data_IF_079648734770
#
_entry.id   IF_079648734770
#
_cell.length_a   1.000
_cell.length_b   1.000
_cell.length_c   1.000
_cell.angle_alpha   90.00
_cell.angle_beta   90.00
_cell.angle_gamma   90.00
#
_symmetry.space_group_name_H-M   'P 1'
#
loop_
_entity.id
_entity.type
_entity.pdbx_description
1 polymer ?
#
# COMPACT_ATOMS: atom_id res chain seq x y z
N UNK A 1 -9.50 -39.81 24.59
CA UNK A 1 -10.24 -39.23 23.41
C UNK A 1 -10.42 -37.64 24.07
N UNK A 2 -10.38 -37.32 25.32
CA UNK A 2 -10.86 -36.04 25.87
C UNK A 2 -9.65 -35.00 25.68
N UNK A 3 -8.10 -35.57 25.60
CA UNK A 3 -7.01 -34.71 25.47
C UNK A 3 -7.13 -33.85 24.33
N UNK A 4 -7.24 -34.52 23.23
CA UNK A 4 -6.82 -34.20 21.84
C UNK A 4 -8.14 -33.24 21.68
N UNK A 5 -9.48 -33.75 21.75
CA UNK A 5 -10.17 -32.02 21.98
C UNK A 5 -9.77 -30.84 22.99
N UNK A 6 -9.13 -31.06 24.29
CA UNK A 6 -8.98 -29.98 24.88
C UNK A 6 -7.77 -28.87 24.15
N UNK A 7 -6.99 -30.28 23.42
CA UNK A 7 -5.82 -29.54 22.84
C UNK A 7 -6.35 -28.43 21.69
N UNK A 8 -7.33 -29.17 20.63
CA UNK A 8 -7.83 -28.31 19.76
C UNK A 8 -8.61 -27.11 19.87
N UNK A 9 -9.81 -27.19 20.88
CA UNK A 9 -10.18 -25.88 21.28
C UNK A 9 -9.37 -24.97 22.24
N UNK A 10 -7.72 -25.32 22.68
CA UNK A 10 -6.68 -24.19 23.08
C UNK A 10 -6.10 -23.50 21.90
N UNK A 11 -6.06 -24.40 20.78
CA UNK A 11 -5.18 -24.32 19.46
C UNK A 11 -6.51 -23.09 19.29
N UNK A 12 -8.04 -23.53 18.71
CA UNK A 12 -8.82 -22.29 18.28
C UNK A 12 -8.97 -21.40 18.63
N UNK A 13 -9.07 -21.34 20.17
CA UNK A 13 -8.58 -19.93 21.00
C UNK A 13 -7.29 -19.37 20.77
N UNK A 14 -6.42 -19.95 20.71
CA UNK A 14 -5.26 -19.20 20.60
C UNK A 14 -5.04 -18.87 18.80
N UNK A 15 -5.76 -19.66 18.15
CA UNK A 15 -6.32 -19.14 16.26
C UNK A 15 -7.05 -17.82 17.02
N UNK A 16 -8.18 -17.90 17.41
CA UNK A 16 -9.08 -16.56 17.75
C UNK A 16 -8.17 -15.40 18.23
N UNK A 17 -7.33 -15.44 19.29
CA UNK A 17 -6.68 -14.55 19.68
C UNK A 17 -5.74 -13.97 19.14
N UNK A 18 -4.83 -14.71 18.17
CA UNK A 18 -4.39 -14.47 16.87
C UNK A 18 -5.18 -13.87 15.87
N UNK A 19 -6.05 -14.28 15.23
CA UNK A 19 -6.72 -13.45 14.04
C UNK A 19 -7.23 -12.11 14.93
N UNK A 20 -7.94 -12.17 16.16
CA UNK A 20 -8.27 -10.84 17.00
C UNK A 20 -7.11 -9.84 17.14
N UNK A 21 -5.94 -9.83 17.88
CA UNK A 21 -4.76 -9.32 18.15
C UNK A 21 -4.59 -8.81 16.54
N UNK A 22 -4.34 -9.56 15.29
CA UNK A 22 -4.23 -9.40 13.72
C UNK A 22 -5.43 -8.16 13.22
N UNK A 23 -6.38 -8.13 13.70
CA UNK A 23 -7.82 -7.73 13.60
C UNK A 23 -7.42 -5.52 14.14
N UNK A 24 -7.13 -5.64 15.70
CA UNK A 24 -6.81 -4.57 15.94
C UNK A 24 -5.58 -4.13 15.78
N UNK A 25 -3.96 -4.87 15.69
CA UNK A 25 -3.21 -4.31 14.40
C UNK A 25 -3.31 -3.85 12.99
N UNK A 26 -4.87 -4.27 12.33
CA UNK A 26 -5.34 -4.08 11.21
C UNK A 26 -5.14 -2.90 10.49
N UNK A 27 -5.80 -1.72 11.26
CA UNK A 27 -6.11 -0.17 11.10
C UNK A 27 -4.51 0.15 11.11
N UNK A 28 -3.30 -0.20 11.89
CA UNK A 28 -2.00 0.03 12.11
C UNK A 28 -1.30 -0.30 10.88
N UNK A 29 -1.60 -1.64 10.33
CA UNK A 29 -0.98 -2.22 9.09
C UNK A 29 -1.44 -1.72 7.89
N UNK A 30 -2.86 -0.98 7.61
CA UNK A 30 -3.58 -0.65 6.85
C UNK A 30 -2.93 0.83 6.60
N UNK A 31 -2.61 1.54 7.85
CA UNK A 31 -2.39 2.51 7.24
C UNK A 31 -0.68 2.77 6.42
N UNK A 32 0.21 1.82 6.86
CA UNK A 32 1.27 1.24 6.00
C UNK A 32 1.24 0.99 5.08
N UNK A 33 0.59 0.03 4.32
CA UNK A 33 -0.07 -0.50 3.09
C UNK A 33 -0.56 0.50 1.97
N UNK A 34 -0.90 1.12 2.62
CA UNK A 34 -1.45 2.71 2.14
C UNK A 34 -0.76 4.10 1.14
N UNK A 35 0.41 3.90 2.29
CA UNK A 35 1.62 4.73 2.50
C UNK A 35 2.12 4.19 1.12
N UNK A 36 2.58 2.90 1.29
CA UNK A 36 3.77 2.22 0.55
C UNK A 36 3.05 1.78 -0.62
N UNK A 37 1.71 1.79 -1.49
CA UNK A 37 1.36 1.93 -2.53
C UNK A 37 0.64 3.33 -3.25
N UNK A 38 0.66 4.16 -2.30
CA UNK A 38 1.11 5.76 -2.95
C UNK A 38 2.19 6.07 -2.84
N UNK A 39 3.25 5.52 -2.01
CA UNK A 39 4.56 5.36 -2.54
C UNK A 39 5.36 5.25 -3.68
N UNK A 40 5.20 4.02 -3.84
CA UNK A 40 4.84 3.35 -5.55
C UNK A 40 4.31 3.85 -6.42
N UNK A 41 3.19 4.52 -6.39
CA UNK A 41 2.68 5.32 -7.53
C UNK A 41 3.32 7.06 -7.79
N UNK A 42 3.82 7.27 -6.83
CA UNK A 42 4.60 8.55 -6.69
C UNK A 42 6.05 8.06 -8.02
N UNK A 43 6.48 7.36 -7.37
CA UNK A 43 7.63 6.61 -8.10
C UNK A 43 7.42 6.46 -9.61
N UNK A 44 6.66 5.67 -9.62
CA UNK A 44 5.82 5.79 -11.27
C UNK A 44 5.44 6.76 -11.75
N UNK A 45 4.82 7.66 -10.87
CA UNK A 45 4.65 8.68 -12.32
C UNK A 45 5.50 9.44 -12.14
N UNK A 46 6.30 9.74 -11.65
CA UNK A 46 8.03 10.54 -11.70
C UNK A 46 8.49 10.14 -12.51
N UNK A 47 8.96 8.37 -12.71
CA UNK A 47 9.77 7.93 -13.75
C UNK A 47 9.14 7.85 -15.26
N UNK A 48 8.03 7.44 -15.20
CA UNK A 48 7.15 7.19 -16.57
C UNK A 48 7.07 8.97 -16.92
N UNK A 49 7.23 9.93 -16.29
CA UNK A 49 6.84 11.28 -16.52
C UNK A 49 8.41 11.76 -16.97
N UNK A 50 9.17 10.67 -16.94
CA UNK A 50 10.81 11.04 -16.85
C UNK A 50 10.84 12.60 -16.64
N UNK A 51 10.76 12.51 -15.21
CA UNK A 51 10.81 14.08 -14.19
C UNK A 51 11.59 13.57 -12.66
N UNK A 52 12.56 14.00 -12.77
CA UNK A 52 13.45 13.95 -11.37
C UNK A 52 12.33 13.98 -10.12
N UNK A 53 12.69 13.67 -8.80
CA UNK A 53 12.12 13.74 -7.71
C UNK A 53 12.21 15.27 -7.10
N UNK A 54 11.01 16.19 -6.32
CA UNK A 54 11.64 17.21 -5.62
C UNK A 54 13.29 17.29 -4.59
N UNK A 55 14.03 18.17 -4.81
CA UNK A 55 15.02 17.86 -4.87
C UNK A 55 16.56 17.48 -6.07
N UNK A 56 15.66 16.97 -7.10
CA UNK A 56 16.32 17.20 -8.22
C UNK A 56 16.68 15.39 -8.22
N UNK A 57 16.80 14.15 -7.76
CA UNK A 57 16.84 12.60 -7.46
C UNK A 57 16.17 12.12 -8.20
N UNK A 58 17.16 11.42 -8.75
CA UNK A 58 16.31 10.39 -10.18
C UNK A 58 15.42 9.47 -9.04
N UNK A 59 14.64 8.59 -9.29
CA UNK A 59 13.84 7.42 -8.74
C UNK A 59 14.91 6.53 -8.44
N UNK A 60 15.79 6.27 -9.26
CA UNK A 60 16.93 4.86 -9.00
C UNK A 60 18.13 5.19 -8.00
N UNK A 61 18.18 6.57 -7.40
CA UNK A 61 18.63 7.11 -6.73
C UNK A 61 18.71 7.44 -5.36
N UNK A 62 17.15 6.78 -5.08
CA UNK A 62 17.02 7.79 -3.61
C UNK A 62 17.20 7.11 -2.76
N UNK A 63 16.77 5.40 -2.91
CA UNK A 63 17.30 4.56 -1.65
C UNK A 63 18.72 5.05 -0.87
N UNK A 64 19.05 5.72 -1.48
CA UNK A 64 20.59 6.55 -0.25
C UNK A 64 20.58 7.82 0.22
N UNK A 65 19.44 8.29 0.47
CA UNK A 65 18.46 9.45 1.46
C UNK A 65 18.21 8.78 2.77
N UNK A 66 18.29 9.12 3.56
CA UNK A 66 18.02 8.89 4.94
C UNK A 66 16.38 8.83 5.21
N UNK A 67 15.68 8.65 5.80
CA UNK A 67 14.57 8.44 6.22
C UNK A 67 13.94 9.49 6.88
N UNK A 68 14.33 10.66 6.89
CA UNK A 68 13.37 11.82 7.08
C UNK A 68 13.63 12.64 5.72
N UNK A 69 14.81 12.88 5.04
CA UNK A 69 14.79 13.33 3.63
C UNK A 69 13.54 12.67 2.58
N UNK A 70 14.03 11.29 2.85
CA UNK A 70 13.32 10.53 1.93
C UNK A 70 11.42 10.80 1.91
N UNK A 71 11.07 11.44 3.26
CA UNK A 71 9.75 11.79 3.72
C UNK A 71 9.36 12.94 3.10
N UNK A 72 10.47 13.65 3.19
CA UNK A 72 9.99 14.89 2.35
C UNK A 72 9.99 15.23 1.01
N UNK A 73 10.77 14.29 0.43
CA UNK A 73 10.50 13.80 -0.87
C UNK A 73 9.59 13.60 -1.34
N UNK A 74 8.93 12.70 -0.80
CA UNK A 74 7.38 11.85 -1.24
C UNK A 74 6.41 13.07 -0.68
N UNK A 75 6.40 13.64 0.43
CA UNK A 75 5.39 14.63 0.77
C UNK A 75 4.89 15.72 -0.11
N UNK A 76 6.42 16.57 -0.64
CA UNK A 76 6.77 17.49 -1.70
C UNK A 76 6.32 16.78 -3.05
N UNK A 77 6.58 15.31 -3.33
CA UNK A 77 6.25 14.64 -4.78
C UNK A 77 4.78 14.42 -4.81
N UNK A 78 4.62 13.87 -4.27
CA UNK A 78 2.90 14.27 -3.88
C UNK A 78 1.56 14.96 -4.53
N UNK A 79 2.20 16.41 -3.39
CA UNK A 79 1.69 17.68 -3.86
C UNK A 79 2.12 18.11 -5.23
N UNK A 80 2.99 18.22 -5.89
CA UNK A 80 2.90 18.58 -7.19
C UNK A 80 2.60 17.53 -8.41
N UNK A 81 1.54 16.34 -8.01
CA UNK A 81 1.07 15.23 -9.39
C UNK A 81 -0.04 15.93 -9.55
N UNK A 82 -0.51 16.53 -10.63
CA UNK A 82 -1.58 17.21 -11.04
C UNK A 82 -2.57 16.32 -11.60
N UNK A 83 -3.79 16.49 -10.89
CA UNK A 83 -5.34 15.59 -11.92
C UNK A 83 -5.05 15.22 -12.58
N UNK A 84 -4.98 16.33 -14.10
CA UNK A 84 -4.98 15.78 -15.25
C UNK A 84 -3.97 15.37 -16.15
N UNK A 85 -2.81 15.19 -15.22
CA UNK A 85 -1.56 13.95 -15.78
C UNK A 85 -1.88 12.47 -15.30
N UNK A 86 -2.88 12.76 -14.08
CA UNK A 86 -3.05 11.06 -13.60
C UNK A 86 -3.98 10.66 -14.31
N UNK A 87 -4.98 10.98 -14.90
CA UNK A 87 -6.24 10.94 -15.65
C UNK A 87 -5.72 10.75 -17.50
N UNK A 88 -4.83 11.76 -17.45
CA UNK A 88 -4.51 11.79 -18.86
C UNK A 88 -3.42 10.60 -19.26
N UNK A 89 -2.50 10.42 -18.64
CA UNK A 89 -1.36 9.30 -18.34
C UNK A 89 -1.40 7.70 -18.10
N UNK A 90 -2.15 8.05 -16.91
CA UNK A 90 -2.28 6.59 -15.86
C UNK A 90 -3.43 6.20 -15.57
N UNK A 91 -4.74 7.06 -16.49
CA UNK A 91 -6.15 6.99 -16.39
C UNK A 91 -6.97 6.35 -15.28
N UNK A 92 -6.44 7.00 -14.34
CA UNK A 92 -6.56 7.21 -13.28
C UNK A 92 -7.65 8.49 -12.49
N UNK A 93 -8.44 8.48 -12.13
CA UNK A 93 -10.04 8.68 -11.49
C UNK A 93 -9.16 10.00 -10.36
N UNK A 94 -10.14 11.48 -10.33
CA UNK A 94 -9.95 12.11 -9.23
C UNK A 94 -9.47 11.52 -8.29
N UNK A 95 -10.50 10.60 -7.53
CA UNK A 95 -10.00 10.00 -6.23
C UNK A 95 -8.46 9.39 -5.84
N UNK A 96 -7.68 9.01 -6.84
CA UNK A 96 -6.68 8.89 -6.99
C UNK A 96 -5.75 10.37 -6.49
N UNK A 97 -5.94 11.53 -6.98
CA UNK A 97 -5.21 12.93 -7.12
C UNK A 97 -6.08 12.62 -5.82
N UNK A 98 -6.84 12.90 -5.19
CA UNK A 98 -7.30 13.39 -3.62
C UNK A 98 -6.72 12.87 -2.60
N UNK A 99 -6.31 11.18 -2.77
CA UNK A 99 -5.90 10.31 -2.01
C UNK A 99 -4.26 10.73 -1.91
N UNK A 100 -3.41 11.10 -3.06
CA UNK A 100 -2.12 11.86 -3.25
C UNK A 100 -1.98 12.68 -2.49
N UNK A 101 -3.22 14.08 -2.27
CA UNK A 101 -3.01 14.96 -1.90
C UNK A 101 -2.84 14.92 -0.09
N UNK A 102 -3.59 13.90 0.30
CA UNK A 102 -3.76 13.32 1.79
C UNK A 102 -2.59 12.77 2.06
N UNK A 103 -1.69 12.09 1.00
CA UNK A 103 -0.61 10.91 1.47
C UNK A 103 0.47 11.66 2.41
N UNK A 104 0.51 13.11 2.36
CA UNK A 104 1.30 13.78 4.08
C UNK A 104 0.41 12.97 5.26
N UNK A 105 -0.54 12.60 5.21
CA UNK A 105 -1.06 12.14 6.84
C UNK A 105 -0.24 10.58 7.12
N UNK A 106 0.05 9.86 6.13
CA UNK A 106 0.07 8.42 6.08
C UNK A 106 2.01 8.35 5.34
N UNK A 107 2.97 9.52 5.06
CA UNK A 107 3.82 9.00 4.62
C UNK A 107 4.73 8.42 5.76
N UNK A 108 5.07 9.04 7.25
CA UNK A 108 5.42 8.24 8.47
C UNK A 108 5.46 6.93 8.46
N UNK A 109 3.99 6.20 7.62
CA UNK A 109 4.09 5.07 8.31
C UNK A 109 4.78 3.96 7.18
N UNK A 110 5.09 4.77 6.19
CA UNK A 110 5.73 3.84 5.01
C UNK A 110 6.64 2.57 5.11
N UNK A 111 6.47 1.78 5.00
CA UNK A 111 7.87 0.57 5.11
C UNK A 111 9.17 1.03 4.29
N UNK A 112 10.25 1.11 4.97
CA UNK A 112 11.55 1.25 4.30
C UNK A 112 11.62 0.47 2.96
N UNK A 113 10.95 -0.61 2.16
CA UNK A 113 10.77 -1.43 0.80
C UNK A 113 9.10 -1.22 0.94
N UNK A 114 8.62 -0.32 0.14
CA UNK A 114 6.89 -0.84 -0.46
C UNK A 114 6.65 -1.70 -0.96
N UNK A 115 7.43 -2.50 -1.51
CA UNK A 115 7.08 -3.96 -2.08
C UNK A 115 6.77 -5.06 -0.93
N UNK A 116 7.02 -4.82 0.50
CA UNK A 116 7.44 -5.91 1.10
C UNK A 116 5.65 -5.77 1.95
N UNK A 117 4.81 -4.84 1.42
CA UNK A 117 3.64 -5.14 1.85
C UNK A 117 2.17 -5.67 0.42
N UNK A 118 2.94 -5.08 -0.66
CA UNK A 118 2.53 -6.13 -2.05
C UNK A 118 1.56 -7.27 -1.11
N UNK A 119 1.89 -8.57 -0.95
CA UNK A 119 1.12 -9.70 -0.43
C UNK A 119 0.21 -9.49 0.46
N UNK A 120 0.56 -8.92 1.67
CA UNK A 120 -0.68 -8.62 2.59
C UNK A 120 -1.71 -7.80 2.09
N UNK A 121 -1.22 -6.97 2.27
CA UNK A 121 -2.18 -5.92 1.39
C UNK A 121 -3.02 -6.35 0.22
N UNK A 122 -2.85 -7.24 -0.55
CA UNK A 122 -3.51 -8.05 -1.71
C UNK A 122 -4.40 -8.91 -0.93
N UNK A 123 -3.97 -10.08 -0.44
CA UNK A 123 -4.79 -10.63 0.32
C UNK A 123 -5.76 -10.04 1.60
N UNK A 124 -5.32 -8.97 2.22
CA UNK A 124 -6.14 -8.02 2.66
C UNK A 124 -7.69 -7.57 1.59
N UNK A 125 -6.92 -7.31 0.42
CA UNK A 125 -8.26 -6.34 -0.28
C UNK A 125 -9.16 -7.70 -0.77
N UNK A 126 -8.88 -8.67 -0.97
CA UNK A 126 -9.75 -10.28 -1.23
C UNK A 126 -10.50 -10.92 -0.43
N UNK A 127 -9.98 -10.55 0.93
CA UNK A 127 -10.63 -10.54 2.22
C UNK A 127 -12.23 -10.30 2.27
N UNK A 128 -11.66 -8.51 2.18
CA UNK A 128 -12.36 -7.13 2.21
C UNK A 128 -13.41 -7.06 0.63
N UNK A 129 -13.22 -7.97 0.06
CA UNK A 129 -13.97 -7.20 -1.03
C UNK A 129 -15.37 -7.73 -1.28
N UNK A 130 -15.94 -8.62 -0.48
CA UNK A 130 -17.45 -8.93 0.27
C UNK A 130 -17.98 -7.67 1.18
N UNK A 131 -17.08 -7.58 1.90
CA UNK A 131 -17.85 -5.98 3.10
C UNK A 131 -17.58 -5.04 2.88
N UNK A 132 -16.29 -4.42 1.81
CA UNK A 132 -16.12 -3.10 1.62
C UNK A 132 -15.17 -2.78 -0.06
N UNK A 133 -16.18 -3.39 -0.91
CA UNK A 133 -16.42 -3.59 -2.25
C UNK A 133 -15.14 -2.08 -3.40
N UNK A 134 -15.70 -0.83 -2.68
CA UNK A 134 -15.36 0.70 -2.63
C UNK A 134 -13.83 0.71 -2.15
N UNK A 135 -13.03 0.04 -1.41
CA UNK A 135 -11.77 -0.40 -1.39
C UNK A 135 -11.05 -0.99 -2.00
N UNK A 136 -11.79 -2.62 -2.05
CA UNK A 136 -10.89 -3.44 -3.54
C UNK A 136 -11.35 -2.48 -4.95
N UNK A 137 -12.12 -1.94 -5.55
CA UNK A 137 -11.63 -1.30 -6.34
C UNK A 137 -10.95 0.06 -6.98
N UNK A 138 -10.65 0.70 -5.33
CA UNK A 138 -9.98 2.04 -5.40
C UNK A 138 -8.41 1.35 -5.59
N UNK A 139 -8.36 0.65 -4.22
CA UNK A 139 -6.68 0.15 -4.22
C UNK A 139 -6.32 -0.64 -5.25
N UNK A 140 -6.86 -1.67 -6.05
CA UNK A 140 -7.09 -2.91 -6.69
C UNK A 140 -6.98 -2.11 -7.91
N UNK A 141 -7.13 -1.13 -8.53
CA UNK A 141 -6.60 -0.21 -9.80
C UNK A 141 -5.64 -0.18 -9.81
N UNK A 142 -4.58 0.08 -8.48
CA UNK A 142 -3.30 0.81 -8.50
C UNK A 142 -2.29 -0.36 -8.79
N UNK A 143 -2.99 -1.90 -8.09
CA UNK A 143 -1.85 -3.06 -8.50
C UNK A 143 -1.46 -3.29 -9.81
N UNK A 144 -1.59 -3.32 -11.07
CA UNK A 144 -1.29 -3.66 -11.87
C UNK A 144 -0.42 -2.41 -11.96
N UNK A 145 -0.62 -1.01 -11.34
CA UNK A 145 0.67 -0.14 -12.08
C UNK A 145 1.73 0.16 -11.37
N UNK A 146 1.42 -0.47 -9.69
CA UNK A 146 2.44 -0.04 -8.87
C UNK A 146 3.04 -1.37 -8.50
N UNK A 147 2.72 -2.91 -8.57
CA UNK A 147 3.58 -3.92 -8.78
C UNK A 147 3.61 -4.98 -9.80
N UNK A 148 2.88 -4.27 -10.82
CA UNK A 148 2.49 -5.30 -12.32
C UNK A 148 2.20 -6.66 -12.19
N UNK A 149 1.38 -6.55 -11.08
CA UNK A 149 0.53 -8.01 -10.76
C UNK A 149 -0.88 -7.28 -10.44
N UNK A 150 -2.13 -8.35 -10.66
CA UNK A 150 -3.11 -7.84 -10.21
C UNK A 150 -3.61 -8.36 -8.90
N UNK A 151 -4.35 -7.90 -7.84
CA UNK A 151 -4.33 -8.12 -6.54
C UNK A 151 -4.69 -9.20 -6.12
N UNK A 152 -4.93 -10.52 -6.88
CA UNK A 152 -5.15 -11.83 -7.50
C UNK A 152 -4.44 -12.72 -7.18
N UNK A 153 -3.16 -12.53 -8.40
CA UNK A 153 -2.07 -12.32 -8.72
C UNK A 153 -1.35 -12.51 -6.98
N UNK A 154 -1.18 -11.14 -6.95
CA UNK A 154 -0.21 -10.80 -5.52
C UNK A 154 -0.47 -11.89 -4.24
N UNK A 155 -1.86 -11.88 -3.94
CA UNK A 155 -2.40 -12.70 -2.47
C UNK A 155 -1.93 -14.00 -3.03
N UNK A 156 -1.70 -14.61 -4.51
CA UNK A 156 -1.45 -15.56 -4.44
C UNK A 156 0.15 -16.54 -4.23
N UNK A 157 0.85 -15.35 -4.14
CA UNK A 157 2.26 -15.35 -3.76
C UNK A 157 2.17 -16.02 -1.73
N UNK A 158 2.97 -16.90 -1.53
CA UNK A 158 3.05 -17.54 -0.23
C UNK A 158 4.56 -17.00 0.17
#
# INVERSE_FOLDING_TARGET
>A
MSKLRASTIRLNLDLMKLQRHMSTMQHDFLTTWQADILTLLIEIVYARLHRMLPGGYAVEEIELLDYETLTRVYRTAAKRIHRERLRRKFGLSARYHGALQKYWEVVEFRSEDPFQTECVFARWLVAEKGENPGAYEFWGQLFPLCYRRTVEESAAIF
#
